data_IF_697646598056
#
_entry.id   IF_697646598056
#
_cell.length_a   1.000
_cell.length_b   1.000
_cell.length_c   1.000
_cell.angle_alpha   90.00
_cell.angle_beta   90.00
_cell.angle_gamma   90.00
#
_symmetry.space_group_name_H-M   'P 1'
#
loop_
_entity.id
_entity.type
_entity.pdbx_description
1 polymer ?
#
# COMPACT_ATOMS: atom_id res chain seq x y z
N UNK A 1 -0.26 -30.09 -29.67
CA UNK A 1 -1.47 -28.99 -29.63
C UNK A 1 -1.34 -27.69 -28.15
N UNK A 2 -1.07 -26.31 -28.27
CA UNK A 2 -0.80 -25.50 -27.30
C UNK A 2 -2.03 -25.89 -26.48
N UNK A 3 -1.67 -26.06 -25.34
CA UNK A 3 -2.61 -26.14 -24.03
C UNK A 3 -3.13 -24.75 -23.29
N UNK A 4 -4.09 -24.68 -22.95
CA UNK A 4 -4.60 -23.57 -22.45
C UNK A 4 -5.46 -23.51 -21.02
N UNK A 5 -4.67 -23.44 -20.03
CA UNK A 5 -5.67 -23.52 -18.85
C UNK A 5 -6.22 -21.88 -18.64
N UNK A 6 -7.66 -21.71 -18.12
CA UNK A 6 -8.18 -20.39 -17.87
C UNK A 6 -8.50 -20.38 -16.44
N UNK A 7 -8.49 -19.62 -15.74
CA UNK A 7 -8.40 -19.12 -14.43
C UNK A 7 -9.65 -18.37 -14.02
N UNK A 8 -10.88 -18.37 -13.75
CA UNK A 8 -12.35 -17.51 -13.77
C UNK A 8 -12.71 -16.58 -15.27
N UNK A 9 -12.20 -17.37 -16.03
CA UNK A 9 -12.12 -17.26 -17.09
C UNK A 9 -12.59 -18.18 -18.60
N UNK A 10 -14.00 -18.82 -18.37
CA UNK A 10 -14.51 -19.85 -18.77
C UNK A 10 -14.19 -19.99 -20.36
N UNK A 11 -13.19 -20.67 -21.15
CA UNK A 11 -13.14 -20.83 -22.61
C UNK A 11 -13.58 -22.29 -23.42
N UNK A 12 -14.38 -22.87 -24.14
CA UNK A 12 -14.73 -23.18 -24.64
C UNK A 12 -14.24 -24.01 -26.41
N UNK A 13 -13.34 -25.28 -25.97
CA UNK A 13 -12.13 -25.52 -27.24
C UNK A 13 -11.63 -26.46 -26.75
N UNK A 14 -10.95 -27.19 -28.13
CA UNK A 14 -10.02 -28.69 -27.27
C UNK A 14 -8.52 -27.83 -27.24
N UNK A 15 -8.18 -28.46 -26.04
CA UNK A 15 -6.80 -28.50 -24.94
C UNK A 15 -6.97 -27.05 -24.75
N UNK A 16 -8.52 -27.12 -23.77
CA UNK A 16 -8.82 -25.89 -22.78
C UNK A 16 -9.02 -26.68 -21.80
N UNK A 17 -8.49 -25.97 -20.24
CA UNK A 17 -9.07 -26.36 -19.36
C UNK A 17 -9.46 -25.27 -18.54
N UNK A 18 -10.70 -25.45 -18.11
CA UNK A 18 -11.51 -23.91 -16.89
C UNK A 18 -11.15 -24.73 -15.72
N UNK A 19 -10.38 -23.69 -14.53
CA UNK A 19 -10.37 -24.08 -12.99
C UNK A 19 -10.89 -22.25 -12.58
N UNK A 20 -11.08 -22.52 -11.30
CA UNK A 20 -10.92 -21.11 -10.65
C UNK A 20 -9.88 -20.48 -9.77
N UNK A 21 -9.93 -19.66 -9.18
CA UNK A 21 -8.26 -19.36 -8.97
C UNK A 21 -8.40 -20.68 -6.96
N UNK A 22 -8.90 -20.80 -6.89
CA UNK A 22 -9.20 -22.14 -5.94
C UNK A 22 -9.18 -23.26 -5.93
N UNK A 23 -9.11 -23.47 -7.37
CA UNK A 23 -9.67 -24.91 -7.68
C UNK A 23 -8.44 -25.70 -7.69
N UNK A 24 -8.59 -27.15 -7.51
CA UNK A 24 -7.99 -28.11 -7.26
C UNK A 24 -6.92 -28.56 -8.35
N UNK A 25 -7.51 -27.73 -9.65
CA UNK A 25 -5.96 -28.26 -11.15
C UNK A 25 -4.88 -27.87 -11.25
N UNK A 26 -4.16 -28.41 -11.59
CA UNK A 26 -2.69 -27.52 -11.44
C UNK A 26 -2.64 -26.78 -12.73
N UNK A 27 -1.88 -25.37 -12.45
CA UNK A 27 -1.87 -24.82 -13.98
C UNK A 27 -0.59 -25.36 -14.61
N UNK A 28 0.15 -26.29 -13.99
CA UNK A 28 1.52 -26.53 -14.37
C UNK A 28 1.57 -27.46 -15.97
N UNK A 29 0.64 -27.85 -16.37
CA UNK A 29 0.02 -28.82 -17.54
C UNK A 29 0.18 -27.58 -18.90
N UNK A 30 0.09 -26.36 -18.65
CA UNK A 30 -0.34 -25.43 -19.18
C UNK A 30 0.55 -25.07 -20.29
N UNK A 31 0.53 -24.05 -21.29
CA UNK A 31 1.64 -23.77 -22.56
C UNK A 31 1.19 -22.45 -22.24
N UNK A 32 -0.10 -21.89 -21.71
CA UNK A 32 -0.35 -20.69 -21.79
C UNK A 32 -1.45 -20.56 -20.63
N UNK A 33 -1.29 -19.80 -19.07
CA UNK A 33 -2.67 -19.31 -18.60
C UNK A 33 -3.35 -17.98 -18.64
N UNK A 34 -4.60 -18.08 -18.53
CA UNK A 34 -5.28 -16.69 -18.94
C UNK A 34 -5.87 -16.82 -17.16
N UNK A 35 -6.33 -15.25 -16.78
CA UNK A 35 -6.50 -14.89 -15.66
C UNK A 35 -8.22 -14.03 -15.72
N UNK A 36 -8.34 -13.75 -15.02
CA UNK A 36 -9.50 -12.95 -15.03
C UNK A 36 -9.52 -12.58 -13.46
N UNK A 37 -8.68 -11.09 -13.06
CA UNK A 37 -8.54 -11.36 -11.74
C UNK A 37 -10.06 -10.48 -11.13
N UNK A 38 -11.03 -9.77 -12.02
CA UNK A 38 -12.48 -9.17 -11.95
C UNK A 38 -12.91 -10.15 -10.56
N UNK A 39 -12.72 -11.52 -10.86
CA UNK A 39 -14.29 -12.63 -10.63
C UNK A 39 -13.26 -12.75 -9.30
N UNK A 40 -12.58 -12.16 -9.03
CA UNK A 40 -11.60 -13.12 -7.53
C UNK A 40 -11.92 -12.20 -6.45
N UNK A 41 -12.58 -10.83 -6.44
CA UNK A 41 -13.36 -10.34 -5.47
C UNK A 41 -14.48 -11.18 -4.61
N UNK A 42 -15.00 -11.89 -5.53
CA UNK A 42 -15.97 -12.70 -4.97
C UNK A 42 -15.61 -13.76 -3.61
N UNK A 43 -14.30 -13.95 -3.59
CA UNK A 43 -13.51 -14.21 -2.42
C UNK A 43 -13.71 -13.33 -0.82
N UNK A 44 -13.65 -12.56 -1.22
CA UNK A 44 -13.68 -11.40 -0.31
C UNK A 44 -15.15 -9.91 -0.50
N UNK A 45 -16.25 -10.81 -0.98
CA UNK A 45 -17.14 -9.68 -1.13
C UNK A 45 -17.95 -9.58 0.13
N UNK A 46 -17.89 -10.64 0.63
CA UNK A 46 -18.64 -10.95 2.01
C UNK A 46 -17.55 -9.92 3.54
N UNK A 47 -16.81 -9.62 3.27
CA UNK A 47 -16.25 -8.67 3.72
C UNK A 47 -16.33 -7.23 4.31
N UNK A 48 -16.53 -7.21 5.69
CA UNK A 48 -17.14 -5.54 5.98
C UNK A 48 -16.09 -4.81 5.81
N UNK A 49 -16.52 -3.55 5.35
CA UNK A 49 -15.96 -2.50 5.16
C UNK A 49 -15.64 -1.79 6.43
N UNK A 50 -14.36 -0.90 7.31
CA UNK A 50 -14.55 -0.35 8.19
C UNK A 50 -14.79 1.18 7.75
N UNK A 51 -14.59 1.96 8.96
CA UNK A 51 -14.82 3.25 8.47
C UNK A 51 -14.14 3.84 7.57
N UNK A 52 -12.70 3.72 7.28
CA UNK A 52 -11.95 3.97 6.49
C UNK A 52 -12.11 3.64 5.36
N UNK A 53 -13.18 2.52 4.96
CA UNK A 53 -13.91 1.85 3.87
C UNK A 53 -12.66 0.69 3.11
N UNK A 54 -11.67 0.83 3.87
CA UNK A 54 -11.02 -0.65 3.76
C UNK A 54 -11.69 -2.02 3.79
N UNK A 55 -11.73 -3.09 3.12
CA UNK A 55 -12.49 -4.17 3.70
C UNK A 55 -11.42 -4.95 4.46
N UNK A 56 -11.47 -5.92 5.54
CA UNK A 56 -10.90 -6.57 7.06
C UNK A 56 -11.30 -7.94 6.31
N UNK A 57 -10.70 -8.97 6.60
CA UNK A 57 -11.12 -9.95 6.51
C UNK A 57 -9.97 -10.68 8.30
N UNK A 58 -10.57 -11.55 8.69
CA UNK A 58 -10.24 -11.82 9.84
C UNK A 58 -9.63 -13.57 9.35
N UNK A 59 -8.39 -14.42 10.34
CA UNK A 59 -8.27 -15.60 10.32
C UNK A 59 -9.78 -16.46 10.60
N UNK A 60 -9.95 -17.56 10.36
CA UNK A 60 -9.27 -18.33 9.13
C UNK A 60 -8.77 -18.17 7.85
N UNK A 61 -10.20 -17.32 7.25
CA UNK A 61 -10.36 -16.49 6.18
C UNK A 61 -9.56 -16.14 5.46
N UNK A 62 -8.94 -14.92 5.86
CA UNK A 62 -7.89 -14.54 5.28
C UNK A 62 -6.43 -15.33 4.96
N UNK A 63 -6.09 -16.28 5.87
CA UNK A 63 -5.14 -17.29 5.79
C UNK A 63 -5.19 -17.86 4.77
N UNK A 64 -6.90 -18.78 4.36
CA UNK A 64 -6.90 -19.58 3.69
C UNK A 64 -6.80 -18.78 1.95
N UNK A 65 -6.83 -17.30 1.26
CA UNK A 65 -7.16 -16.71 0.65
C UNK A 65 -5.63 -16.34 0.09
N UNK A 66 -4.92 -16.15 1.57
CA UNK A 66 -3.30 -16.08 1.29
C UNK A 66 -2.83 -17.36 0.59
N UNK A 67 -3.00 -18.14 1.34
CA UNK A 67 -2.42 -19.53 1.06
C UNK A 67 -3.01 -19.93 -0.40
N UNK A 68 -4.11 -19.73 -0.98
CA UNK A 68 -4.46 -19.97 -2.55
C UNK A 68 -3.66 -19.30 -3.09
N UNK A 69 -3.68 -17.77 -3.19
CA UNK A 69 -3.16 -16.67 -3.85
C UNK A 69 -1.39 -17.04 -3.89
N UNK A 70 -0.62 -17.79 -2.87
CA UNK A 70 0.54 -17.96 -2.93
C UNK A 70 1.15 -19.58 -3.86
N UNK A 71 0.12 -20.14 -3.17
CA UNK A 71 0.04 -21.34 -4.15
C UNK A 71 0.22 -21.36 -5.50
N UNK A 72 -1.07 -20.91 -5.93
CA UNK A 72 -0.85 -20.06 -7.55
C UNK A 72 0.50 -19.50 -8.21
N UNK A 73 0.46 -18.36 -7.33
CA UNK A 73 2.21 -17.63 -7.47
C UNK A 73 3.16 -18.07 -7.83
N UNK A 74 3.40 -19.91 -6.94
CA UNK A 74 4.45 -20.63 -7.10
C UNK A 74 4.36 -21.34 -8.38
N UNK A 75 2.96 -21.87 -8.75
CA UNK A 75 2.88 -22.22 -10.19
C UNK A 75 3.19 -21.39 -11.22
N UNK A 76 2.81 -19.91 -11.60
CA UNK A 76 3.23 -19.53 -12.62
C UNK A 76 4.42 -18.72 -11.95
N UNK A 77 5.33 -18.72 -11.25
CA UNK A 77 6.91 -18.74 -10.90
C UNK A 77 7.12 -19.91 -12.17
N UNK A 78 6.97 -20.86 -11.54
CA UNK A 78 7.13 -22.34 -12.18
C UNK A 78 6.76 -22.30 -13.80
N UNK A 79 6.32 -22.21 -14.13
CA UNK A 79 5.45 -21.74 -15.81
C UNK A 79 6.31 -20.95 -16.71
N UNK A 80 6.94 -19.71 -15.69
CA UNK A 80 7.59 -18.19 -16.23
C UNK A 80 9.00 -19.02 -16.72
N UNK A 81 9.59 -20.06 -15.50
CA UNK A 81 11.09 -20.46 -15.82
C UNK A 81 10.63 -21.37 -16.93
N UNK A 82 9.93 -22.28 -17.01
CA UNK A 82 9.62 -22.61 -17.68
C UNK A 82 9.47 -22.62 -19.39
N UNK A 83 9.55 -20.94 -19.69
CA UNK A 83 9.15 -20.56 -20.95
C UNK A 83 7.18 -20.44 -21.34
N UNK A 84 6.84 -20.23 -20.71
CA UNK A 84 5.13 -20.74 -20.76
C UNK A 84 4.56 -19.25 -20.46
N UNK A 85 3.88 -19.29 -21.06
CA UNK A 85 2.65 -17.57 -21.11
C UNK A 85 1.83 -17.46 -20.48
N UNK A 86 1.76 -16.35 -19.06
CA UNK A 86 1.01 -16.09 -18.48
C UNK A 86 0.45 -15.05 -19.07
N UNK A 87 -1.12 -15.14 -18.82
CA UNK A 87 -1.83 -13.75 -19.86
C UNK A 87 -3.17 -13.53 -18.25
N UNK A 88 -2.84 -12.57 -17.97
CA UNK A 88 -4.52 -11.71 -17.14
C UNK A 88 -4.51 -10.34 -17.92
N UNK A 89 -6.34 -10.56 -17.29
CA UNK A 89 -6.71 -9.38 -17.73
C UNK A 89 -6.81 -8.10 -17.06
N UNK A 90 -6.43 -7.41 -17.42
CA UNK A 90 -6.42 -6.07 -16.76
C UNK A 90 -7.79 -5.39 -16.52
N UNK A 91 -7.60 -4.94 -14.70
CA UNK A 91 -8.96 -4.90 -13.96
C UNK A 91 -8.41 -3.98 -13.22
N UNK A 92 -9.06 -2.85 -12.30
CA UNK A 92 -8.73 -2.26 -11.33
C UNK A 92 -8.73 -3.42 -10.56
N UNK A 93 -7.46 -2.70 -9.56
CA UNK A 93 -6.96 -3.44 -8.45
C UNK A 93 -7.95 -3.35 -7.36
N UNK A 94 -8.47 -4.40 -6.32
CA UNK A 94 -8.99 -4.57 -5.65
C UNK A 94 -8.41 -5.88 -4.78
N UNK A 95 -8.97 -5.72 -3.24
CA UNK A 95 -8.31 -6.64 -2.15
C UNK A 95 -8.87 -6.27 -0.82
N UNK A 96 -8.01 -6.62 0.06
CA UNK A 96 -8.54 -6.73 1.42
C UNK A 96 -7.16 -6.62 2.31
N UNK A 97 -7.79 -6.03 3.59
CA UNK A 97 -6.26 -6.69 4.45
C UNK A 97 -6.61 -7.65 5.37
N UNK A 98 -5.73 -8.52 5.40
CA UNK A 98 -5.77 -10.00 6.03
C UNK A 98 -5.20 -9.82 7.29
N UNK A 99 -5.65 -10.41 8.61
CA UNK A 99 -5.46 -10.53 9.76
C UNK A 99 -4.12 -11.30 9.48
N UNK A 100 -3.18 -11.79 9.96
CA UNK A 100 -2.05 -12.63 10.09
C UNK A 100 -2.28 -13.38 11.13
N UNK A 101 -2.53 -14.56 11.53
CA UNK A 101 -2.87 -15.29 12.30
C UNK A 101 -3.73 -14.93 13.61
N UNK A 102 -3.38 -15.17 14.82
CA UNK A 102 -4.33 -14.31 16.15
C UNK A 102 -3.60 -12.65 16.60
N UNK A 103 -2.00 -12.61 15.39
CA UNK A 103 -1.48 -11.39 15.97
C UNK A 103 -2.55 -9.97 15.20
N UNK A 104 -2.42 -8.83 15.53
CA UNK A 104 -3.08 -8.02 15.20
C UNK A 104 -2.33 -7.10 13.77
N UNK A 105 -1.65 -7.92 13.27
CA UNK A 105 -0.84 -7.63 12.20
C UNK A 105 -1.89 -7.77 10.86
N UNK A 106 -1.49 -6.83 10.12
CA UNK A 106 -2.46 -6.80 8.76
C UNK A 106 -1.67 -7.03 7.60
N UNK A 107 -1.88 -7.28 6.36
CA UNK A 107 -1.36 -7.63 5.04
C UNK A 107 -2.36 -6.61 4.37
N UNK A 108 -2.01 -6.50 3.00
CA UNK A 108 -2.68 -5.82 2.17
C UNK A 108 -2.58 -7.56 0.87
N UNK A 109 -3.70 -7.98 1.01
CA UNK A 109 -3.80 -9.47 -0.24
C UNK A 109 -4.40 -8.59 -1.30
N UNK A 110 -4.18 -8.58 -2.66
CA UNK A 110 -4.41 -7.79 -3.76
C UNK A 110 -5.04 -8.78 -5.13
N UNK A 111 -5.68 -9.07 -5.73
CA UNK A 111 -6.34 -9.71 -7.16
C UNK A 111 -5.51 -9.92 -7.72
N UNK A 112 -4.23 -8.87 -7.46
CA UNK A 112 -2.57 -9.35 -8.77
C UNK A 112 -2.05 -10.32 -7.93
N UNK A 113 -1.75 -10.85 -6.78
CA UNK A 113 -0.64 -11.40 -5.96
C UNK A 113 -0.33 -12.75 -6.10
N UNK A 114 -1.41 -13.77 -7.32
CA UNK A 114 -0.72 -14.69 -7.98
C UNK A 114 0.30 -14.95 -8.96
N UNK A 115 0.35 -13.22 -9.80
CA UNK A 115 1.66 -12.68 -10.36
C UNK A 115 2.62 -12.63 -9.53
N UNK A 116 4.17 -13.04 -10.12
CA UNK A 116 5.47 -13.11 -9.34
C UNK A 116 6.18 -11.41 -9.50
N UNK A 117 4.87 -10.59 -9.28
CA UNK A 117 5.36 -8.73 -9.44
C UNK A 117 5.59 -8.23 -8.54
N UNK A 118 6.14 -7.40 -8.16
CA UNK A 118 6.07 -6.25 -7.24
C UNK A 118 5.17 -6.02 -6.81
N UNK A 119 4.66 -5.59 -5.82
CA UNK A 119 2.87 -5.34 -5.21
C UNK A 119 2.86 -3.54 -5.63
N UNK A 120 4.25 -3.12 -5.63
CA UNK A 120 4.32 -1.50 -6.41
C UNK A 120 3.83 -1.11 -7.61
N UNK A 121 4.21 -2.78 -8.49
CA UNK A 121 4.03 -2.47 -10.29
C UNK A 121 2.29 -2.19 -10.18
N UNK A 122 1.45 -2.46 -9.47
CA UNK A 122 0.05 -1.94 -9.47
C UNK A 122 -0.60 -0.85 -8.53
N UNK A 123 0.27 -1.11 -7.02
CA UNK A 123 -0.45 -0.03 -6.12
C UNK A 123 0.21 1.49 -7.11
N UNK A 124 -1.00 2.50 -6.88
CA UNK A 124 -0.39 3.36 -7.44
C UNK A 124 -0.49 3.97 -8.70
N UNK A 125 -0.04 3.27 -9.54
CA UNK A 125 0.26 3.19 -10.62
C UNK A 125 -1.33 2.43 -11.99
N UNK A 126 -1.65 1.56 -11.39
CA UNK A 126 -2.56 1.60 -11.68
C UNK A 126 -4.20 1.99 -11.63
N UNK A 127 -4.63 3.25 -12.70
CA UNK A 127 -6.12 3.86 -12.22
C UNK A 127 -7.15 2.94 -12.83
N UNK A 128 -8.24 3.31 -12.13
CA UNK A 128 -10.06 2.90 -12.27
C UNK A 128 -10.15 4.02 -13.42
N UNK A 129 -10.61 3.39 -14.43
CA UNK A 129 -11.31 4.05 -15.55
C UNK A 129 -11.79 3.70 -16.57
N UNK A 130 -13.12 3.47 -17.29
CA UNK A 130 -13.96 2.56 -17.78
C UNK A 130 -14.27 4.46 -19.02
N UNK A 131 -13.51 2.98 -20.56
CA UNK A 131 -13.81 3.59 -21.71
C UNK A 131 -15.20 3.31 -22.23
N UNK A 132 -16.12 4.50 -22.42
CA UNK A 132 -17.61 4.29 -23.27
C UNK A 132 -16.85 4.70 -24.63
N UNK A 133 -16.13 4.63 -25.16
CA UNK A 133 -15.96 5.29 -26.65
C UNK A 133 -15.20 3.84 -27.22
N UNK A 134 -16.01 3.61 -28.34
CA UNK A 134 -15.48 2.33 -29.10
C UNK A 134 -14.75 2.87 -30.32
N UNK A 135 -13.39 3.06 -30.09
CA UNK A 135 -12.36 2.75 -31.17
C UNK A 135 -11.16 4.05 -30.52
N UNK A 136 -10.97 4.78 -28.76
CA UNK A 136 -9.94 5.17 -28.00
C UNK A 136 -9.09 5.20 -27.81
N UNK A 137 -8.51 3.87 -28.82
CA UNK A 137 -7.22 2.60 -28.59
C UNK A 137 -6.65 2.96 -29.73
N UNK A 138 -5.11 2.34 -29.72
CA UNK A 138 -4.15 2.71 -30.35
C UNK A 138 -3.15 1.55 -30.05
N UNK A 139 -2.50 0.93 -31.38
CA UNK A 139 -1.12 -0.25 -31.33
C UNK A 139 0.04 1.08 -30.66
N UNK A 140 1.15 0.83 -29.81
CA UNK A 140 2.26 1.35 -29.91
C UNK A 140 3.00 0.92 -30.70
N UNK A 141 4.40 1.14 -31.13
CA UNK A 141 5.62 0.85 -31.64
C UNK A 141 6.29 -0.56 -30.92
N UNK A 142 5.57 -1.38 -31.17
CA UNK A 142 6.10 -2.25 -30.29
C UNK A 142 6.33 -4.12 -31.42
N UNK A 143 7.39 -4.69 -31.03
CA UNK A 143 7.68 -5.90 -31.52
C UNK A 143 6.93 -7.11 -31.34
N UNK A 144 6.22 -6.94 -30.35
CA UNK A 144 5.68 -8.01 -29.64
C UNK A 144 4.23 -8.97 -30.45
N UNK A 145 4.49 -10.12 -30.60
CA UNK A 145 3.83 -10.94 -31.04
C UNK A 145 2.12 -10.71 -30.87
N UNK A 146 2.14 -10.10 -29.45
CA UNK A 146 0.01 -9.82 -29.21
C UNK A 146 0.02 -8.89 -29.52
N UNK A 147 0.38 -7.98 -30.90
CA UNK A 147 -0.19 -6.85 -31.64
C UNK A 147 -0.98 -7.72 -32.63
N UNK A 148 -0.99 -9.02 -32.47
CA UNK A 148 -2.20 -9.63 -33.01
C UNK A 148 -3.53 -9.81 -32.55
N UNK A 149 -3.35 -9.80 -31.31
CA UNK A 149 -4.91 -9.53 -30.25
C UNK A 149 -5.71 -7.95 -30.82
N UNK A 150 -4.11 -7.13 -30.15
CA UNK A 150 -4.96 -5.68 -30.87
C UNK A 150 -5.86 -5.63 -31.92
N UNK A 151 -4.88 -6.09 -32.92
CA UNK A 151 -5.70 -6.31 -34.90
C UNK A 151 -7.16 -6.87 -34.70
N UNK A 152 -6.87 -8.06 -34.15
CA UNK A 152 -7.67 -8.80 -34.02
C UNK A 152 -9.34 -8.19 -33.06
N UNK A 153 -9.07 -7.68 -32.49
CA UNK A 153 -9.93 -6.85 -31.82
C UNK A 153 -9.81 -5.74 -31.21
N UNK A 154 -9.76 -4.71 -32.42
CA UNK A 154 -9.62 -3.48 -32.11
C UNK A 154 -11.17 -2.73 -31.60
N UNK A 155 -12.22 -3.24 -32.51
CA UNK A 155 -13.10 -2.81 -32.01
C UNK A 155 -14.51 -3.03 -31.17
N UNK A 156 -13.77 -4.25 -30.32
CA UNK A 156 -13.89 -4.88 -29.40
C UNK A 156 -13.41 -4.87 -27.48
N UNK A 157 -12.15 -4.30 -27.73
CA UNK A 157 -11.15 -4.05 -26.66
C UNK A 157 -12.14 -2.65 -26.01
N UNK A 158 -12.60 -3.09 -24.49
CA UNK A 158 -12.96 -2.26 -23.58
C UNK A 158 -11.62 -2.08 -22.52
N UNK A 159 -11.81 -1.18 -21.61
CA UNK A 159 -11.07 -0.98 -20.35
C UNK A 159 -11.19 -0.66 -19.24
N UNK A 160 -11.10 -1.05 -18.25
CA UNK A 160 -11.41 -0.50 -16.99
C UNK A 160 -10.68 -0.21 -15.86
N UNK A 161 -9.18 0.10 -16.33
CA UNK A 161 -8.38 0.58 -15.22
C UNK A 161 -7.02 0.50 -17.02
N UNK A 162 -6.03 1.83 -16.55
CA UNK A 162 -5.03 2.21 -17.23
C UNK A 162 -3.80 2.06 -16.40
N UNK A 163 -2.79 2.42 -16.76
CA UNK A 163 -1.35 2.45 -16.12
C UNK A 163 -0.86 4.42 -16.08
N UNK A 164 -1.17 4.97 -14.85
CA UNK A 164 -0.84 5.97 -15.16
C UNK A 164 0.08 6.51 -15.21
N UNK A 165 0.86 6.05 -16.52
CA UNK A 165 2.67 6.30 -16.55
C UNK A 165 2.28 6.94 -18.00
N UNK A 166 3.51 7.91 -18.57
CA UNK A 166 3.65 7.99 -19.55
C UNK A 166 4.22 6.93 -20.71
N UNK A 167 3.27 6.15 -21.36
CA UNK A 167 3.69 5.11 -22.16
C UNK A 167 3.98 5.01 -23.58
N UNK A 168 4.19 5.89 -24.03
CA UNK A 168 4.16 6.32 -25.84
C UNK A 168 5.73 6.00 -26.38
N UNK A 169 6.63 6.21 -25.06
CA UNK A 169 7.81 5.09 -25.70
C UNK A 169 8.46 4.25 -24.66
N UNK A 170 7.30 3.35 -24.12
CA UNK A 170 7.76 2.80 -23.75
C UNK A 170 7.25 1.28 -24.30
N UNK A 171 7.91 0.78 -24.86
CA UNK A 171 7.82 -0.86 -25.46
C UNK A 171 7.11 -1.68 -24.96
N UNK A 172 7.11 -2.02 -23.65
CA UNK A 172 6.40 -2.91 -22.86
C UNK A 172 4.68 -2.70 -22.91
N UNK A 173 4.65 -1.26 -23.00
CA UNK A 173 3.02 -0.42 -23.41
C UNK A 173 2.56 -1.06 -24.78
N UNK A 174 2.61 -2.15 -25.16
CA UNK A 174 2.03 -2.17 -26.84
C UNK A 174 0.42 -1.99 -27.07
N UNK A 175 -0.22 -1.51 -26.48
CA UNK A 175 -1.99 -0.73 -26.48
C UNK A 175 -2.05 0.33 -25.08
N UNK A 176 -2.77 1.36 -26.06
CA UNK A 176 -2.55 2.57 -25.47
C UNK A 176 -3.91 3.10 -25.72
N UNK A 177 -4.35 3.80 -24.88
CA UNK A 177 -5.90 4.94 -24.72
C UNK A 177 -5.18 6.71 -25.88
N UNK A 178 -6.03 7.22 -25.90
CA UNK A 178 -6.12 8.55 -26.50
C UNK A 178 -5.52 8.96 -25.67
N UNK A 179 -4.92 9.12 -24.30
CA UNK A 179 -4.23 9.95 -23.58
C UNK A 179 -2.69 9.31 -23.41
N UNK A 180 -1.94 8.22 -24.60
CA UNK A 180 -1.21 7.56 -24.24
C UNK A 180 -1.09 6.67 -23.06
N UNK A 181 -1.91 6.79 -22.14
CA UNK A 181 -1.50 5.66 -21.19
C UNK A 181 -1.82 4.36 -21.42
N UNK A 182 -1.22 3.14 -20.63
CA UNK A 182 -0.83 1.69 -21.08
C UNK A 182 -2.26 1.20 -20.67
N UNK A 183 -2.79 0.38 -21.75
CA UNK A 183 -3.90 -0.36 -21.13
C UNK A 183 -3.67 -1.82 -21.68
N UNK A 184 -2.57 -2.00 -22.28
CA UNK A 184 -1.96 -3.55 -22.86
C UNK A 184 -0.66 -3.19 -22.64
N UNK A 185 0.09 -4.54 -21.90
CA UNK A 185 1.47 -4.64 -20.94
C UNK A 185 2.20 -5.81 -21.36
N UNK A 186 2.76 -6.23 -21.98
CA UNK A 186 4.25 -7.28 -22.16
C UNK A 186 5.47 -6.85 -21.06
N UNK A 187 5.27 -7.68 -20.85
CA UNK A 187 6.42 -7.91 -19.77
C UNK A 187 7.32 -9.55 -19.48
N UNK A 188 8.83 -9.28 -20.12
CA UNK A 188 9.62 -10.19 -20.18
C UNK A 188 10.08 -10.59 -18.91
N UNK A 189 9.81 -11.81 -18.40
CA UNK A 189 10.14 -12.13 -17.09
C UNK A 189 10.67 -13.84 -17.42
N UNK A 190 11.75 -13.87 -17.08
CA UNK A 190 12.74 -14.91 -17.15
C UNK A 190 12.59 -15.15 -18.87
N UNK A 191 12.42 -16.39 -19.38
CA UNK A 191 13.02 -16.90 -21.00
C UNK A 191 11.37 -16.58 -21.33
N UNK A 192 10.30 -16.31 -20.58
CA UNK A 192 8.94 -15.98 -20.64
C UNK A 192 8.34 -14.37 -20.76
N UNK A 193 7.24 -14.34 -20.73
CA UNK A 193 6.57 -13.48 -20.53
C UNK A 193 5.02 -13.28 -19.60
N UNK A 194 5.06 -12.34 -19.36
CA UNK A 194 3.44 -11.69 -18.70
C UNK A 194 3.08 -10.98 -19.95
N UNK A 195 1.41 -11.33 -19.76
CA UNK A 195 1.20 -10.36 -20.81
C UNK A 195 -0.32 -9.49 -20.37
N UNK A 196 -0.58 -8.76 -19.51
CA UNK A 196 -1.79 -7.71 -19.39
C UNK A 196 -2.71 -7.44 -20.40
N UNK A 197 -3.72 -7.76 -20.76
CA UNK A 197 -4.61 -7.00 -21.86
C UNK A 197 -5.82 -6.31 -21.28
N UNK A 198 -6.33 -5.60 -22.21
CA UNK A 198 -7.87 -5.06 -21.98
C UNK A 198 -8.74 -6.32 -22.00
N UNK A 199 -10.50 -6.12 -21.31
CA UNK A 199 -10.86 -6.90 -21.56
C UNK A 199 -11.38 -6.68 -23.01
N UNK A 200 -12.11 -7.83 -23.64
CA UNK A 200 -12.64 -8.23 -24.62
C UNK A 200 -14.27 -8.42 -24.50
N UNK A 201 -15.50 -7.97 -25.23
CA UNK A 201 -16.55 -8.36 -25.04
C UNK A 201 -16.65 -9.83 -25.62
N UNK A 202 -17.19 -10.63 -24.44
CA UNK A 202 -16.40 -12.14 -24.02
C UNK A 202 -17.29 -13.20 -25.29
N UNK A 203 -18.97 -12.87 -24.56
CA UNK A 203 -19.40 -14.30 -25.03
C UNK A 203 -19.81 -14.38 -27.01
N UNK A 204 -18.77 -13.28 -27.74
CA UNK A 204 -19.32 -13.34 -29.07
C UNK A 204 -17.79 -13.59 -29.84
N UNK A 205 -16.65 -14.33 -28.93
CA UNK A 205 -15.00 -14.16 -29.57
C UNK A 205 -14.17 -15.66 -28.90
N UNK A 206 -15.08 -16.38 -28.49
CA UNK A 206 -14.34 -17.69 -27.51
C UNK A 206 -13.63 -18.37 -28.59
N UNK A 207 -14.00 -18.51 -30.07
CA UNK A 207 -13.01 -19.63 -31.13
C UNK A 207 -12.01 -18.53 -31.82
N UNK A 208 -12.27 -17.28 -31.66
CA UNK A 208 -11.22 -16.38 -32.40
C UNK A 208 -10.33 -16.62 -31.14
N UNK A 209 -10.63 -15.72 -30.05
CA UNK A 209 -9.84 -15.92 -29.19
C UNK A 209 -8.79 -16.50 -28.96
N UNK A 210 -8.87 -17.73 -28.61
CA UNK A 210 -8.42 -19.34 -28.43
C UNK A 210 -7.41 -19.19 -29.87
N UNK A 211 -7.62 -19.15 -30.83
CA UNK A 211 -6.56 -18.84 -32.17
C UNK A 211 -6.09 -17.61 -31.90
N UNK A 212 -6.29 -16.73 -31.72
CA UNK A 212 -5.33 -15.64 -31.58
C UNK A 212 -4.29 -15.78 -30.49
N UNK A 213 -5.07 -16.26 -29.48
CA UNK A 213 -3.64 -16.66 -28.08
C UNK A 213 -3.00 -17.67 -28.60
N UNK A 214 -3.35 -18.71 -29.36
CA UNK A 214 -2.64 -19.74 -29.74
C UNK A 214 -1.30 -18.74 -30.90
N UNK A 215 -1.74 -18.27 -31.82
CA UNK A 215 -1.03 -17.77 -32.64
C UNK A 215 0.43 -16.97 -32.11
N UNK A 216 -0.36 -15.87 -31.11
CA UNK A 216 0.40 -15.62 -30.42
C UNK A 216 1.70 -15.99 -29.41
N UNK A 217 1.86 -16.99 -29.00
CA UNK A 217 1.94 -18.26 -28.15
C UNK A 217 2.88 -19.02 -29.31
N UNK A 218 2.26 -19.46 -30.05
CA UNK A 218 3.46 -20.30 -31.60
C UNK A 218 4.72 -18.74 -31.70
N UNK A 219 4.19 -17.92 -32.24
CA UNK A 219 5.08 -17.36 -32.76
C UNK A 219 6.14 -16.68 -31.49
N UNK A 220 5.72 -16.86 -30.37
CA UNK A 220 7.15 -17.26 -29.10
C UNK A 220 7.66 -17.62 -28.75
N UNK A 221 6.69 -18.86 -28.58
CA UNK A 221 7.53 -20.18 -28.30
C UNK A 221 8.66 -20.83 -29.77
N UNK A 222 8.36 -20.32 -30.79
CA UNK A 222 9.21 -21.32 -32.04
C UNK A 222 10.45 -20.37 -32.30
N UNK A 223 9.88 -18.81 -31.25
CA UNK A 223 11.66 -18.14 -31.56
C UNK A 223 12.54 -19.04 -30.27
N UNK A 224 12.03 -19.60 -29.36
CA UNK A 224 12.92 -20.36 -27.97
C UNK A 224 12.58 -21.51 -27.76
N UNK A 225 12.86 -22.31 -28.88
CA UNK A 225 12.86 -23.69 -29.19
C UNK A 225 13.82 -24.43 -29.20
N UNK A 226 15.15 -23.94 -28.01
CA UNK A 226 16.23 -24.00 -27.51
C UNK A 226 15.46 -26.06 -27.28
N UNK A 227 15.90 -27.06 -27.74
CA UNK A 227 15.78 -28.39 -27.00
C UNK A 227 15.94 -28.12 -25.95
N UNK A 228 15.27 -28.43 -24.76
CA UNK A 228 15.69 -28.15 -22.78
C UNK A 228 16.73 -29.00 -23.18
N UNK A 229 17.88 -28.79 -22.31
CA UNK A 229 18.92 -29.41 -22.35
C UNK A 229 18.69 -30.93 -20.98
N UNK A 230 19.05 -31.95 -21.56
CA UNK A 230 18.70 -33.09 -20.56
C UNK A 230 19.58 -33.03 -19.19
N UNK A 231 18.84 -33.48 -18.03
CA UNK A 231 19.56 -33.56 -16.79
C UNK A 231 21.24 -33.48 -16.84
N UNK A 232 21.70 -34.21 -17.68
CA UNK A 232 22.84 -35.21 -17.58
C UNK A 232 23.58 -33.90 -18.26
N UNK A 233 23.18 -33.13 -19.37
CA UNK A 233 24.09 -31.70 -19.66
C UNK A 233 24.90 -30.68 -18.54
N UNK A 234 24.10 -31.11 -17.69
CA UNK A 234 24.98 -30.13 -16.32
C UNK A 234 26.18 -30.74 -15.80
N UNK A 235 26.36 -31.92 -15.93
CA UNK A 235 27.83 -32.61 -15.52
C UNK A 235 28.48 -32.44 -16.57
N UNK A 236 28.34 -31.77 -17.72
CA UNK A 236 29.65 -31.60 -18.49
C UNK A 236 29.82 -29.85 -18.66
N UNK A 237 30.96 -29.80 -17.62
CA UNK A 237 31.22 -28.14 -17.94
C UNK A 237 32.14 -28.16 -18.94
N UNK A 238 31.71 -26.26 -19.33
CA UNK A 238 32.66 -26.09 -20.21
C UNK A 238 34.07 -25.25 -19.29
N UNK A 239 34.79 -25.05 -20.42
CA UNK A 239 35.91 -24.07 -19.92
C UNK A 239 35.46 -22.63 -19.52
N UNK A 240 35.92 -22.06 -18.55
CA UNK A 240 35.24 -20.94 -17.88
C UNK A 240 33.82 -21.27 -17.02
N UNK A 241 33.10 -21.97 -17.22
CA UNK A 241 31.80 -22.06 -16.68
C UNK A 241 31.34 -22.01 -15.41
N UNK A 242 32.52 -22.76 -14.36
CA UNK A 242 32.26 -22.55 -13.44
C UNK A 242 32.91 -20.91 -12.54
N UNK A 243 33.65 -20.44 -13.60
CA UNK A 243 34.22 -19.07 -12.87
C UNK A 243 33.14 -18.09 -13.14
N UNK A 244 32.16 -18.56 -14.20
CA UNK A 244 31.07 -17.72 -14.50
C UNK A 244 29.97 -17.90 -13.72
N UNK A 245 29.83 -18.91 -12.89
CA UNK A 245 28.66 -19.16 -11.75
C UNK A 245 29.02 -19.02 -10.74
N UNK A 246 30.40 -18.61 -10.58
CA UNK A 246 31.00 -18.04 -8.85
C UNK A 246 30.40 -16.55 -9.05
N UNK A 247 31.03 -15.83 -9.91
CA UNK A 247 30.67 -14.55 -10.67
C UNK A 247 29.19 -14.38 -10.37
N UNK A 248 28.49 -14.84 -11.03
CA UNK A 248 26.83 -14.79 -10.84
C UNK A 248 26.27 -15.42 -9.34
N UNK A 249 27.39 -15.92 -8.81
CA UNK A 249 26.55 -16.25 -6.97
C UNK A 249 27.27 -15.36 -6.40
N UNK A 250 28.51 -14.69 -6.42
CA UNK A 250 28.41 -13.11 -5.61
C UNK A 250 27.90 -12.54 -6.26
N UNK A 251 27.73 -11.81 -7.32
CA UNK A 251 26.51 -11.02 -7.52
C UNK A 251 25.31 -11.06 -6.60
N UNK A 252 24.56 -12.10 -6.81
CA UNK A 252 23.85 -12.62 -6.14
C UNK A 252 23.04 -12.54 -4.57
N UNK A 253 24.82 -12.88 -4.24
CA UNK A 253 24.84 -12.40 -2.82
C UNK A 253 25.15 -10.58 -2.43
N UNK A 254 25.44 -9.86 -3.36
CA UNK A 254 25.55 -8.35 -3.18
C UNK A 254 24.03 -7.87 -3.38
N UNK A 255 23.13 -8.23 -4.09
CA UNK A 255 22.10 -8.17 -4.65
C UNK A 255 21.56 -8.42 -3.33
N UNK A 256 21.11 -9.50 -2.97
CA UNK A 256 20.40 -9.72 -1.27
C UNK A 256 21.33 -8.78 -0.38
N UNK A 257 22.31 -8.33 0.22
CA UNK A 257 22.52 -7.42 1.06
C UNK A 257 22.16 -6.12 0.73
N UNK A 258 22.57 -5.63 -0.40
CA UNK A 258 21.87 -4.20 -1.25
C UNK A 258 20.20 -4.60 -0.90
N UNK A 259 19.04 -5.46 -1.41
CA UNK A 259 18.06 -5.30 -0.73
C UNK A 259 17.95 -5.14 0.69
N UNK A 260 18.52 -6.11 1.94
CA UNK A 260 18.53 -5.71 3.05
C UNK A 260 18.83 -4.43 3.39
N UNK A 261 19.92 -3.84 3.25
CA UNK A 261 19.93 -2.32 3.25
C UNK A 261 19.16 -1.37 3.04
N UNK A 262 18.29 -1.77 1.67
CA UNK A 262 17.75 -1.02 1.11
C UNK A 262 16.19 -0.93 2.21
N UNK A 263 15.79 -2.16 2.83
CA UNK A 263 14.88 -2.23 3.60
C UNK A 263 14.87 -1.16 5.10
N UNK A 264 16.19 -1.76 5.77
CA UNK A 264 16.65 -0.53 6.74
C UNK A 264 16.66 0.41 6.20
N UNK A 265 16.98 1.11 5.51
CA UNK A 265 16.75 2.37 5.12
C UNK A 265 15.50 3.18 4.42
N UNK A 266 14.56 2.07 4.20
CA UNK A 266 13.12 2.60 4.14
C UNK A 266 12.45 2.70 5.80
N UNK A 267 12.62 1.39 6.57
CA UNK A 267 12.12 1.56 7.91
C UNK A 267 12.91 2.66 8.41
N UNK A 268 14.15 3.08 8.20
CA UNK A 268 14.32 4.56 9.03
C UNK A 268 13.88 5.65 8.35
N UNK A 269 13.59 5.85 6.93
CA UNK A 269 13.01 6.90 6.61
C UNK A 269 11.16 7.00 7.42
N UNK A 270 10.79 5.64 7.49
CA UNK A 270 9.55 5.89 7.98
C UNK A 270 8.85 6.41 9.39
N UNK A 271 10.54 5.52 10.28
CA UNK A 271 10.57 6.33 11.94
C UNK A 271 10.35 7.61 11.67
N UNK A 272 11.14 8.79 10.53
CA UNK A 272 11.14 9.71 10.39
C UNK A 272 9.85 10.46 9.91
N UNK A 273 9.54 9.76 8.61
CA UNK A 273 8.50 10.52 7.66
C UNK A 273 7.07 10.25 8.25
N UNK A 274 6.73 9.57 9.54
CA UNK A 274 5.43 9.13 10.65
C UNK A 274 4.73 10.54 11.19
N UNK A 275 5.87 11.15 11.47
CA UNK A 275 5.89 12.60 12.06
C UNK A 275 5.18 13.83 11.52
N UNK A 276 4.97 13.83 9.99
CA UNK A 276 4.18 14.41 9.10
C UNK A 276 3.01 13.88 9.29
N UNK A 277 2.22 12.67 9.77
CA UNK A 277 0.89 12.74 10.20
C UNK A 277 0.16 13.89 11.22
N UNK A 278 1.24 14.28 11.81
CA UNK A 278 0.77 15.34 12.91
C UNK A 278 0.09 16.43 11.87
N UNK A 279 0.71 16.89 10.87
CA UNK A 279 -0.59 17.50 9.74
C UNK A 279 -1.43 17.40 9.81
N UNK A 280 -1.95 16.09 9.44
CA UNK A 280 -3.43 15.95 8.66
C UNK A 280 -4.25 14.61 9.53
N UNK A 281 -3.50 13.95 10.48
CA UNK A 281 -3.98 12.64 11.19
C UNK A 281 -5.08 13.37 12.04
N UNK A 282 -5.98 12.02 12.81
CA UNK A 282 -7.03 12.10 13.64
C UNK A 282 -7.19 10.89 14.64
N UNK A 283 -7.65 10.93 15.56
CA UNK A 283 -8.03 9.85 16.35
C UNK A 283 -6.87 9.28 16.83
N UNK A 284 -6.92 7.84 16.92
CA UNK A 284 -5.87 7.09 17.37
C UNK A 284 -5.00 7.28 16.88
N UNK A 285 -4.36 7.34 15.42
CA UNK A 285 -3.11 7.65 14.68
C UNK A 285 -2.33 9.14 14.87
N UNK A 286 -3.67 10.20 15.03
CA UNK A 286 -2.93 11.37 15.88
C UNK A 286 -2.14 11.55 17.04
N UNK A 287 -3.15 10.47 17.98
CA UNK A 287 -2.62 10.32 19.50
C UNK A 287 -1.73 9.75 19.69
N UNK A 288 -1.01 8.45 18.95
CA UNK A 288 0.36 7.77 18.95
C UNK A 288 1.23 8.72 18.24
N UNK A 289 0.95 9.27 17.59
CA UNK A 289 2.07 10.81 17.10
C UNK A 289 2.63 11.21 18.18
N UNK A 290 1.28 12.12 18.82
CA UNK A 290 2.00 13.11 19.94
C UNK A 290 2.48 12.07 21.37
N UNK A 291 1.87 11.37 21.26
CA UNK A 291 2.93 10.41 22.40
C UNK A 291 4.15 10.16 22.10
N UNK A 292 4.42 9.71 20.65
CA UNK A 292 6.02 9.74 19.86
C UNK A 292 6.64 10.81 20.33
N UNK A 293 5.68 11.88 19.73
CA UNK A 293 6.20 13.49 19.82
C UNK A 293 6.73 13.84 21.39
N UNK A 294 6.02 13.35 22.07
CA UNK A 294 6.08 13.67 23.95
C UNK A 294 7.38 13.34 24.18
N UNK A 295 7.67 12.06 23.83
CA UNK A 295 8.51 10.70 24.04
C UNK A 295 9.74 11.27 23.73
N UNK A 296 9.96 12.00 22.66
CA UNK A 296 11.26 12.70 21.48
C UNK A 296 11.80 13.79 22.22
N UNK A 297 10.69 14.67 22.98
CA UNK A 297 10.99 15.61 23.85
C UNK A 297 11.09 15.20 25.40
N UNK A 298 11.39 13.80 25.57
CA UNK A 298 11.87 13.76 26.63
C UNK A 298 10.91 13.50 27.97
N UNK A 299 9.75 13.33 27.55
CA UNK A 299 8.70 13.04 28.20
C UNK A 299 8.33 11.67 28.64
N UNK A 300 7.83 10.99 29.52
CA UNK A 300 7.68 9.44 29.89
C UNK A 300 5.90 9.94 29.31
N UNK A 301 5.15 9.46 27.98
CA UNK A 301 4.10 9.60 27.67
C UNK A 301 3.81 8.14 26.90
N UNK A 302 2.51 8.19 27.36
CA UNK A 302 1.44 6.95 26.91
C UNK A 302 -0.07 7.37 26.27
N UNK A 303 -0.51 6.53 25.68
CA UNK A 303 -1.99 6.13 26.60
C UNK A 303 -2.52 5.44 27.20
N UNK A 304 -3.53 5.83 28.43
CA UNK A 304 -3.82 5.40 29.35
C UNK A 304 -5.30 5.06 29.64
N UNK A 305 -5.96 4.13 29.64
CA UNK A 305 -6.94 3.38 29.71
C UNK A 305 -7.01 2.86 31.05
N UNK A 306 -8.18 3.54 31.34
CA UNK A 306 -8.39 2.70 33.39
C UNK A 306 -9.65 2.62 33.58
N UNK A 307 -10.31 1.09 33.26
CA UNK A 307 -11.38 0.88 33.91
C UNK A 307 -12.16 1.44 32.35
N UNK A 308 -13.71 2.49 32.55
CA UNK A 308 -14.39 2.99 31.63
C UNK A 308 -13.82 4.81 31.46
N UNK A 309 -12.33 4.59 31.73
CA UNK A 309 -11.91 6.23 31.46
C UNK A 309 -10.88 5.83 29.96
N UNK A 310 -10.83 6.79 29.64
CA UNK A 310 -9.68 6.76 28.41
C UNK A 310 -9.32 7.89 28.46
N UNK A 311 -8.09 8.04 28.56
CA UNK A 311 -7.40 9.54 28.58
C UNK A 311 -6.63 9.55 27.16
N UNK A 312 -6.80 10.26 26.21
CA UNK A 312 -6.05 10.32 25.21
C UNK A 312 -4.25 10.32 25.41
N UNK A 313 -3.63 11.29 25.82
CA UNK A 313 -2.86 10.93 26.47
C UNK A 313 -1.86 11.55 27.57
N UNK A 314 -1.50 10.65 28.52
CA UNK A 314 -0.91 11.08 30.36
C UNK A 314 1.00 11.33 29.77
N UNK A 315 1.11 12.14 30.28
CA UNK A 315 2.54 12.40 30.05
C UNK A 315 3.74 13.13 31.46
N UNK A 316 4.46 12.58 31.63
CA UNK A 316 5.40 12.79 33.05
C UNK A 316 6.95 13.09 32.58
N UNK A 317 7.46 13.91 33.46
CA UNK A 317 8.78 14.39 33.31
C UNK A 317 9.38 14.79 34.89
N UNK A 318 11.17 14.87 34.79
CA UNK A 318 10.98 15.92 36.38
C UNK A 318 10.38 16.94 35.93
N UNK A 319 10.53 17.90 35.49
CA UNK A 319 9.47 19.25 35.39
C UNK A 319 8.06 19.07 36.18
N UNK A 320 7.19 17.81 35.88
CA UNK A 320 5.87 17.96 35.68
C UNK A 320 5.23 16.10 35.16
N UNK A 321 3.79 16.56 35.82
CA UNK A 321 3.14 16.15 35.45
C UNK A 321 2.13 16.69 34.25
N UNK A 322 1.38 15.72 33.13
CA UNK A 322 -0.01 16.25 32.21
C UNK A 322 -0.82 15.30 32.10
N UNK A 323 -1.81 15.87 31.76
CA UNK A 323 -2.50 15.11 30.49
C UNK A 323 -3.36 15.99 29.51
N UNK A 324 -3.27 15.54 28.16
CA UNK A 324 -3.13 15.82 27.12
C UNK A 324 -5.03 15.64 26.54
N UNK A 325 -6.11 16.06 25.65
CA UNK A 325 -6.96 15.71 25.09
C UNK A 325 -6.56 16.07 23.85
N UNK A 326 -7.02 15.43 22.71
CA UNK A 326 -6.59 15.70 21.45
C UNK A 326 -7.98 15.68 20.63
N UNK A 327 -7.86 16.66 19.37
CA UNK A 327 -8.97 16.41 18.38
C UNK A 327 -8.45 17.14 16.81
N UNK A 328 -8.72 16.34 16.00
CA UNK A 328 -8.57 16.57 14.76
C UNK A 328 -9.95 16.96 14.03
N UNK A 329 -10.04 18.37 13.47
CA UNK A 329 -11.15 18.88 12.71
C UNK A 329 -10.57 19.20 11.17
N UNK A 330 -11.45 18.64 10.43
CA UNK A 330 -11.19 18.42 9.12
C UNK A 330 -11.28 19.92 8.69
N UNK A 331 -12.22 20.78 8.82
CA UNK A 331 -12.55 22.39 7.80
C UNK A 331 -13.16 23.17 9.27
N UNK A 332 -12.85 22.82 10.64
CA UNK A 332 -12.65 23.92 11.67
C UNK A 332 -11.95 23.65 12.63
N UNK A 333 -11.91 24.98 13.45
CA UNK A 333 -10.96 25.17 14.66
C UNK A 333 -11.43 24.31 15.99
N UNK A 334 -10.98 23.47 16.78
CA UNK A 334 -10.91 22.87 18.11
C UNK A 334 -12.34 23.50 18.89
N UNK A 335 -13.27 22.51 19.69
CA UNK A 335 -14.44 22.83 20.14
C UNK A 335 -13.86 22.30 21.56
N UNK A 336 -14.71 23.75 21.95
CA UNK A 336 -14.79 23.82 23.64
C UNK A 336 -15.21 22.71 24.22
N UNK A 337 -16.13 21.48 23.88
CA UNK A 337 -16.61 20.45 24.09
C UNK A 337 -15.32 19.34 24.62
N UNK A 338 -14.33 19.38 23.92
CA UNK A 338 -13.06 19.09 24.49
C UNK A 338 -12.49 19.05 26.04
N UNK A 339 -12.31 20.72 26.16
CA UNK A 339 -11.87 21.42 27.19
C UNK A 339 -13.14 20.54 28.48
N UNK A 340 -13.99 19.99 27.83
CA UNK A 340 -15.43 19.33 29.04
C UNK A 340 -14.64 18.66 29.10
N UNK A 341 -13.97 17.62 28.65
CA UNK A 341 -13.52 16.08 28.65
C UNK A 341 -12.31 16.15 29.20
N UNK A 342 -11.51 17.17 29.14
CA UNK A 342 -10.33 17.37 29.44
C UNK A 342 -10.45 17.34 30.82
N UNK A 343 -11.22 18.39 31.32
CA UNK A 343 -11.48 18.93 32.98
C UNK A 343 -11.80 17.89 33.55
N UNK A 344 -12.73 17.11 33.03
CA UNK A 344 -13.07 15.54 33.86
C UNK A 344 -12.00 14.57 34.00
N UNK A 345 -10.89 14.33 33.17
CA UNK A 345 -9.71 13.69 33.13
C UNK A 345 -9.25 14.37 34.33
N UNK A 346 -8.84 15.83 34.52
CA UNK A 346 -7.85 16.31 35.85
C UNK A 346 -8.42 15.74 36.47
N UNK A 347 -9.58 16.41 36.99
CA UNK A 347 -10.19 16.63 38.04
C UNK A 347 -10.17 14.80 38.71
N UNK A 348 -10.12 13.82 38.00
CA UNK A 348 -10.18 12.70 38.16
C UNK A 348 -9.07 11.86 38.67
N UNK A 349 -8.06 12.47 37.42
CA UNK A 349 -6.56 11.65 38.18
C UNK A 349 -6.05 12.76 39.58
N UNK A 350 -6.71 13.67 39.84
CA UNK A 350 -6.45 14.97 41.38
C UNK A 350 -7.46 13.86 42.44
N UNK A 351 -8.33 12.90 42.08
CA UNK A 351 -8.64 12.24 43.13
C UNK A 351 -8.22 11.03 43.74
N UNK A 352 -7.36 10.38 42.57
CA UNK A 352 -6.27 9.63 42.22
C UNK A 352 -5.39 9.51 42.89
N UNK A 353 -4.43 10.89 42.62
CA UNK A 353 -3.63 11.00 43.06
C UNK A 353 -3.13 12.21 44.28
N UNK A 354 -3.89 13.12 44.47
CA UNK A 354 -4.10 13.76 45.56
C UNK A 354 -3.51 15.08 44.84
N UNK A 355 -2.59 15.51 43.27
CA UNK A 355 -1.80 16.62 42.91
C UNK A 355 -2.71 16.55 41.07
N UNK A 356 -2.81 18.05 40.68
CA UNK A 356 -3.33 18.31 39.94
C UNK A 356 -2.52 18.36 38.41
N UNK A 357 -2.64 17.58 37.68
CA UNK A 357 -1.48 17.54 36.35
C UNK A 357 -2.05 18.89 35.59
N UNK A 358 -0.92 19.09 34.76
CA UNK A 358 -0.97 20.21 33.66
C UNK A 358 -2.31 19.89 32.73
N UNK A 359 -3.45 20.36 32.69
CA UNK A 359 -4.11 19.75 31.36
C UNK A 359 -3.33 20.50 30.13
N UNK A 360 -3.76 19.66 28.79
CA UNK A 360 -3.28 20.52 27.75
C UNK A 360 -4.38 20.21 26.72
N UNK A 361 -4.91 21.06 26.05
CA UNK A 361 -6.06 20.65 25.01
C UNK A 361 -4.85 21.01 23.47
N UNK A 362 -4.89 19.88 22.90
CA UNK A 362 -4.11 19.93 21.54
C UNK A 362 -4.90 19.61 20.09
N UNK A 363 -4.69 20.60 19.33
CA UNK A 363 -5.78 20.29 18.25
C UNK A 363 -4.70 20.31 16.67
N UNK A 364 -5.14 19.59 16.20
CA UNK A 364 -5.19 19.15 14.80
C UNK A 364 -6.50 20.31 14.09
N UNK A 365 -6.37 21.50 13.87
CA UNK A 365 -7.05 22.09 13.25
C UNK A 365 -6.87 22.58 12.30
N UNK A 366 -8.19 22.74 11.09
CA UNK A 366 -8.57 22.62 9.61
C UNK A 366 -6.81 21.77 8.95
N UNK A 367 -7.10 20.41 9.27
CA UNK A 367 -6.25 19.18 9.00
C UNK A 367 -5.80 19.16 7.36
N UNK A 368 -6.97 19.40 6.34
CA UNK A 368 -7.08 19.34 5.13
C UNK A 368 -6.79 20.39 4.64
N UNK A 369 -5.86 21.63 5.17
CA UNK A 369 -5.67 22.64 4.52
C UNK A 369 -4.17 23.04 5.06
N UNK A 370 -3.14 23.56 4.24
CA UNK A 370 -2.32 23.29 4.42
C UNK A 370 -2.12 24.29 5.71
N UNK A 371 -0.89 23.62 6.83
CA UNK A 371 -0.60 24.67 7.61
C UNK A 371 -0.17 26.19 8.03
N UNK A 372 0.31 26.62 6.84
CA UNK A 372 0.90 27.60 6.88
C UNK A 372 -0.93 28.76 6.53
N UNK A 373 -1.34 28.30 6.17
CA UNK A 373 -2.58 28.93 5.90
C UNK A 373 -4.19 28.77 6.48
N UNK A 374 -3.58 28.27 7.89
CA UNK A 374 -4.75 27.56 8.26
C UNK A 374 -5.52 29.09 9.52
N UNK A 375 -6.78 28.95 9.83
CA UNK A 375 -7.10 30.21 10.63
C UNK A 375 -6.94 29.56 12.04
N UNK A 376 -7.56 30.40 12.65
CA UNK A 376 -7.24 30.20 14.50
C UNK A 376 -7.52 28.73 14.79
N UNK A 377 -6.27 28.21 15.73
CA UNK A 377 -6.59 26.76 16.05
C UNK A 377 -8.01 26.83 17.16
N UNK A 378 -8.20 27.84 18.02
CA UNK A 378 -8.50 27.58 18.76
C UNK A 378 -9.83 28.78 18.92
N UNK A 379 -11.40 28.32 19.11
CA UNK A 379 -12.01 30.13 19.25
C UNK A 379 -11.64 30.42 20.81
N UNK A 380 -12.49 32.30 20.50
CA UNK A 380 -12.47 32.63 21.65
C UNK A 380 -12.69 32.15 22.77
N UNK A 381 -14.09 31.10 22.59
CA UNK A 381 -14.57 30.91 24.17
C UNK A 381 -13.74 29.98 24.88
N UNK A 382 -12.83 29.02 23.65
CA UNK A 382 -11.65 28.13 24.10
C UNK A 382 -10.31 28.64 24.82
N UNK A 383 -10.73 29.70 24.45
CA UNK A 383 -9.25 30.75 25.38
C UNK A 383 -9.74 30.85 26.59
N UNK A 384 -10.67 31.81 26.20
CA UNK A 384 -11.51 32.23 27.80
C UNK A 384 -11.51 30.80 29.11
N UNK A 385 -12.50 29.83 28.59
CA UNK A 385 -12.35 28.68 29.50
C UNK A 385 -10.67 27.73 29.68
N UNK A 386 -10.20 27.66 28.67
CA UNK A 386 -8.34 27.07 29.14
C UNK A 386 -7.66 28.30 30.13
N UNK A 387 -8.42 29.37 30.36
CA UNK A 387 -7.56 30.61 31.08
C UNK A 387 -8.06 30.13 32.14
N UNK A 388 -9.39 30.15 32.39
CA UNK A 388 -9.95 30.37 33.63
C UNK A 388 -9.85 29.04 34.60
N UNK A 389 -9.64 27.86 33.67
CA UNK A 389 -9.44 26.34 34.01
C UNK A 389 -8.11 25.97 34.10
N UNK A 390 -6.95 27.03 33.97
CA UNK A 390 -5.39 26.89 34.13
C UNK A 390 -5.20 25.74 32.85
N UNK A 391 -5.43 25.80 31.57
CA UNK A 391 -5.03 24.41 30.79
C UNK A 391 -4.52 25.21 29.68
N UNK A 392 -3.41 24.48 29.10
CA UNK A 392 -2.67 24.99 27.94
C UNK A 392 -3.24 24.44 26.20
N UNK A 393 -2.78 25.56 25.63
CA UNK A 393 -3.51 25.47 24.18
C UNK A 393 -2.18 24.72 22.95
N UNK A 394 -2.29 23.49 22.67
CA UNK A 394 -1.27 23.48 21.76
C UNK A 394 -1.60 23.03 20.16
N UNK A 395 -1.17 23.56 19.38
CA UNK A 395 -1.11 22.89 18.03
C UNK A 395 -0.18 21.60 17.43
N UNK A 396 -0.95 21.39 17.05
CA UNK A 396 -0.15 19.77 16.33
C UNK A 396 0.87 20.16 15.16
N UNK A 397 0.82 21.56 14.69
CA UNK A 397 1.70 21.97 13.87
C UNK A 397 2.91 22.77 14.89
N UNK A 398 2.90 23.05 15.93
CA UNK A 398 3.68 23.56 17.09
C UNK A 398 4.87 22.45 17.35
N UNK A 399 3.73 20.86 17.70
CA UNK A 399 4.54 20.06 18.04
C UNK A 399 5.75 19.18 16.87
N UNK A 400 5.07 19.56 15.70
CA UNK A 400 5.86 19.09 14.11
C UNK A 400 7.04 20.09 13.81
N UNK A 401 7.19 21.29 14.22
CA UNK A 401 7.87 21.85 14.14
C UNK A 401 8.54 21.97 14.92
N UNK A 402 8.68 20.99 16.39
CA UNK A 402 9.66 21.05 17.58
C UNK A 402 10.17 19.62 17.08
N UNK A 403 9.31 18.85 16.63
CA UNK A 403 9.91 17.61 16.15
C UNK A 403 10.98 17.53 15.04
N UNK A 404 11.03 18.59 13.92
CA UNK A 404 11.20 18.35 13.06
C UNK A 404 12.77 19.64 13.47
N UNK A 405 13.05 19.95 14.54
CA UNK A 405 14.31 20.77 15.68
C UNK A 405 14.94 19.37 16.20
N UNK A 406 14.13 18.46 16.43
CA UNK A 406 14.85 17.72 17.51
C UNK A 406 15.69 16.88 16.22
N UNK A 407 14.92 16.33 15.57
CA UNK A 407 15.46 15.40 14.50
C UNK A 407 16.75 15.61 13.50
N UNK A 408 17.01 17.17 13.45
CA UNK A 408 18.21 17.51 13.19
C UNK A 408 18.55 17.84 14.17
N UNK A 409 18.53 18.28 15.72
CA UNK A 409 19.34 18.35 16.82
C UNK A 409 19.29 17.23 18.18
N UNK A 410 19.49 16.16 17.79
CA UNK A 410 19.02 15.04 19.07
C UNK A 410 19.29 15.29 20.05
N UNK A 411 20.73 15.50 20.22
CA UNK A 411 21.66 16.05 21.70
C UNK A 411 21.45 17.21 22.11
N UNK A 412 20.40 18.23 21.49
CA UNK A 412 20.22 19.65 22.30
C UNK A 412 18.90 19.20 23.48
N UNK A 413 19.61 18.97 24.55
CA UNK A 413 18.99 18.66 25.51
C UNK A 413 18.37 19.82 26.47
N UNK A 414 18.96 20.99 26.14
CA UNK A 414 18.03 22.26 26.74
C UNK A 414 17.03 22.84 25.83
N UNK A 415 16.81 22.48 24.60
CA UNK A 415 15.39 23.20 23.60
C UNK A 415 14.33 21.95 24.04
N UNK A 416 15.06 20.25 24.34
CA UNK A 416 13.87 19.62 24.59
C UNK A 416 13.30 19.89 26.52
N UNK A 417 14.28 20.44 27.36
CA UNK A 417 14.31 20.75 28.54
C UNK A 417 13.04 22.27 27.80
N UNK A 418 13.16 23.15 27.04
CA UNK A 418 12.39 24.63 27.14
C UNK A 418 11.24 23.73 26.87
N UNK A 419 11.01 22.73 25.73
CA UNK A 419 9.83 22.52 25.15
C UNK A 419 9.39 22.28 26.54
N UNK A 420 9.60 20.99 27.10
CA UNK A 420 8.62 20.24 28.70
C UNK A 420 8.20 21.29 29.40
N UNK A 421 9.14 22.45 29.50
CA UNK A 421 8.94 23.81 30.30
C UNK A 421 8.02 23.97 29.68
N UNK A 422 7.61 24.67 28.52
CA UNK A 422 6.88 25.14 28.13
C UNK A 422 4.99 24.36 27.74
N UNK A 423 5.10 23.65 27.66
CA UNK A 423 3.87 22.42 27.89
C UNK A 423 3.43 22.68 29.07
N UNK A 424 4.21 21.99 30.24
CA UNK A 424 3.65 22.38 31.59
C UNK A 424 3.27 23.36 32.23
N UNK A 425 3.75 24.89 31.78
CA UNK A 425 3.67 26.04 32.67
C UNK A 425 3.21 27.32 31.68
N UNK A 426 2.65 26.96 30.58
CA UNK A 426 2.03 28.30 29.50
C UNK A 426 0.48 27.78 30.28
N UNK A 427 -0.10 28.41 30.76
CA UNK A 427 -1.88 28.96 31.02
C UNK A 427 -2.21 29.62 29.95
N UNK A 428 -3.46 29.26 29.53
CA UNK A 428 -4.63 29.79 28.98
C UNK A 428 -4.51 30.65 27.59
N UNK A 429 -3.39 30.40 27.14
CA UNK A 429 -2.47 30.65 26.01
C UNK A 429 -2.26 29.61 25.03
N UNK A 430 -1.77 30.36 23.87
CA UNK A 430 -1.18 28.84 23.25
C UNK A 430 0.65 28.57 22.99
N UNK A 431 0.84 27.39 23.18
CA UNK A 431 1.87 27.25 23.74
C UNK A 431 3.10 27.04 22.36
N UNK A 432 3.75 27.81 22.39
CA UNK A 432 4.85 28.35 21.24
C UNK A 432 6.07 27.65 21.77
N UNK A 433 6.57 26.45 21.23
CA UNK A 433 7.73 25.76 21.14
C UNK A 433 8.80 26.25 20.31
N UNK A 434 9.09 26.50 19.01
CA UNK A 434 10.09 27.48 18.60
C UNK A 434 9.40 28.95 18.48
N UNK A 435 10.71 29.81 18.88
CA UNK A 435 10.84 30.87 18.64
C UNK A 435 10.85 31.51 17.40
N UNK A 436 9.68 32.57 17.14
CA UNK A 436 10.21 33.23 15.74
C UNK A 436 11.32 33.71 15.12
#
# INVERSE_FOLDING_TARGET
MINIITVNYPLNGDGIINTSIDGDETLLDADIVVFDPSEFSSLWNHAKKGDDNVRRLYSPTSDQIRNTFSSRRREVETLLENGKIIISFLHPTSGFKGEIGNESRYDIVSNYDFLPLRQDFFLGRLKSGTSSLNGAIKLNKSKSPFNQFFNAFKSQISYTSYFDLNATENPEYFILNKANKGIGVVLPVFESLIVLLPSIEYERNNSKLIGVLRSCAKQFLTKNIQTPPPPWVKEFKLIGENELDSKASDIQIEIEKLQAKKIEIEEEKNEITQFKGLLFEQGNELEELVIKSFQKMGFDAENRKMDDLEHDVVFESAEGKGLAEIEGKDNDAVHISKLDQLNRAVDEDFELRGEYPQGILIGNHYRLTNPENRKEAFTEKVHIVAKKKSFGLLTTFEIFKAIQYILENPNDTDFKLKCRNRILKTIGEEIVLIDK
#
